data_IF_122421857021
#
_entry.id   IF_122421857021
#
_cell.length_a   1.000
_cell.length_b   1.000
_cell.length_c   1.000
_cell.angle_alpha   90.00
_cell.angle_beta   90.00
_cell.angle_gamma   90.00
#
_symmetry.space_group_name_H-M   'P 1'
#
loop_
_entity.id
_entity.type
_entity.pdbx_description
1 polymer ?
#
# COMPACT_ATOMS: atom_id res chain seq x y z
N UNK A 1 -0.71 -16.85 -0.44
CA UNK A 1 -0.54 -15.49 -1.28
C UNK A 1 -0.33 -13.87 -0.67
N UNK A 2 0.21 -12.95 -1.61
CA UNK A 2 0.14 -11.62 -0.96
C UNK A 2 -0.81 -11.09 -0.98
N UNK A 3 -1.62 -10.21 0.00
CA UNK A 3 -3.16 -9.76 -0.48
C UNK A 3 -2.34 -8.12 -0.52
N UNK A 4 -3.30 -7.61 -1.04
CA UNK A 4 -3.46 -5.89 -1.37
C UNK A 4 -4.89 -5.31 -1.60
N UNK A 5 -4.85 -4.18 -0.46
CA UNK A 5 -6.39 -3.73 -0.85
C UNK A 5 -5.99 -2.31 -1.47
N UNK A 6 -7.32 -2.05 -2.12
CA UNK A 6 -7.26 -1.29 -2.78
C UNK A 6 -8.61 0.29 -2.40
N UNK A 7 -7.90 0.37 -1.64
CA UNK A 7 -8.87 1.78 -1.48
C UNK A 7 -9.00 2.91 -1.99
N UNK A 8 -8.99 3.14 -3.75
CA UNK A 8 -9.10 3.81 -4.48
C UNK A 8 -10.15 4.13 -4.81
N UNK A 9 -10.27 5.80 -4.71
CA UNK A 9 -11.94 6.32 -5.58
C UNK A 9 -12.16 6.04 -6.97
N UNK A 10 -11.07 6.12 -7.70
CA UNK A 10 -11.30 6.21 -8.99
C UNK A 10 -10.91 4.19 -9.43
N UNK A 11 -12.59 4.19 -9.16
CA UNK A 11 -12.94 2.65 -9.56
C UNK A 11 -12.59 1.95 -11.08
N UNK A 12 -12.16 2.82 -12.07
CA UNK A 12 -11.84 2.55 -13.36
C UNK A 12 -10.33 2.04 -13.02
N UNK A 13 -9.55 2.41 -12.55
CA UNK A 13 -7.68 2.58 -12.26
C UNK A 13 -8.36 1.27 -11.44
N UNK A 14 -8.53 1.37 -10.05
CA UNK A 14 -8.46 0.51 -9.00
C UNK A 14 -8.56 -1.04 -9.92
N UNK A 15 -9.85 -1.49 -10.61
CA UNK A 15 -10.01 -2.33 -11.43
C UNK A 15 -8.83 -2.89 -12.66
N UNK A 16 -8.01 -1.91 -12.98
CA UNK A 16 -7.02 -1.73 -13.80
C UNK A 16 -5.80 -2.55 -13.39
N UNK A 17 -5.80 -1.95 -11.59
CA UNK A 17 -4.57 -2.01 -11.53
C UNK A 17 -5.18 -3.86 -10.87
N UNK A 18 -5.88 -4.00 -10.47
CA UNK A 18 -6.40 -5.31 -9.57
C UNK A 18 -6.01 -6.37 -11.07
N UNK A 19 -6.41 -5.99 -12.02
CA UNK A 19 -6.41 -6.75 -13.28
C UNK A 19 -5.14 -7.59 -13.62
N UNK A 20 -4.00 -6.30 -13.52
CA UNK A 20 -2.15 -6.58 -13.34
C UNK A 20 -1.65 -7.36 -12.50
N UNK A 21 -2.41 -7.03 -11.04
CA UNK A 21 -1.83 -7.80 -9.78
C UNK A 21 -2.47 -9.55 -9.83
N UNK A 22 -3.78 -9.68 -10.30
CA UNK A 22 -4.21 -10.95 -10.77
C UNK A 22 -3.38 -11.83 -11.77
N UNK A 23 -3.04 -11.20 -12.65
CA UNK A 23 -2.06 -11.91 -13.65
C UNK A 23 -0.95 -13.11 -13.01
N UNK A 24 -0.43 -12.84 -12.38
CA UNK A 24 0.93 -13.32 -11.92
C UNK A 24 0.22 -14.68 -10.94
N UNK A 25 -1.47 -14.37 -10.50
CA UNK A 25 -1.75 -15.35 -9.80
C UNK A 25 -0.70 -15.46 -8.29
N UNK A 26 -0.27 -14.66 -7.75
CA UNK A 26 0.03 -14.66 -6.42
C UNK A 26 -0.26 -13.64 -5.43
N UNK A 27 -1.71 -12.84 -5.88
CA UNK A 27 -1.59 -12.29 -5.33
C UNK A 27 -3.13 -12.65 -4.98
N UNK A 28 -4.08 -11.92 -4.08
CA UNK A 28 -5.57 -11.44 -3.44
C UNK A 28 -5.65 -10.29 -3.36
N UNK A 29 -6.59 -9.48 -4.30
CA UNK A 29 -6.92 -8.20 -4.24
C UNK A 29 -8.64 -7.75 -3.83
N UNK A 30 -8.26 -6.98 -3.22
CA UNK A 30 -9.71 -6.42 -2.58
C UNK A 30 -10.11 -5.05 -2.82
N UNK A 31 -11.30 -4.96 -3.49
CA UNK A 31 -11.43 -3.64 -3.72
C UNK A 31 -12.29 -3.44 -2.33
N UNK A 32 -11.73 -2.10 -1.46
CA UNK A 32 -12.92 -1.66 -0.44
C UNK A 32 -12.52 -0.34 -0.44
N UNK A 33 -13.72 0.40 0.13
CA UNK A 33 -13.79 1.85 0.42
C UNK A 33 -13.09 2.36 1.56
N UNK A 34 -12.54 1.19 3.04
CA UNK A 34 -11.70 1.35 4.03
C UNK A 34 -10.93 0.47 4.21
N UNK A 35 -9.70 0.49 4.22
CA UNK A 35 -8.83 -0.96 4.22
C UNK A 35 -8.90 -1.46 5.80
N UNK A 36 -8.64 -2.70 5.92
CA UNK A 36 -9.08 -3.71 6.75
C UNK A 36 -7.78 -3.56 7.78
N UNK A 37 -7.00 -2.63 8.55
CA UNK A 37 -5.89 -2.55 9.12
C UNK A 37 -5.62 -4.47 9.82
N UNK A 38 -6.37 -5.00 10.19
CA UNK A 38 -5.80 -6.47 10.54
C UNK A 38 -5.31 -7.51 10.08
N UNK A 39 -5.87 -6.94 8.62
CA UNK A 39 -5.15 -7.96 7.10
C UNK A 39 -3.81 -7.54 7.00
N UNK A 40 -2.94 -8.67 6.85
CA UNK A 40 -1.72 -8.13 6.44
C UNK A 40 -1.45 -7.93 5.05
N UNK A 41 -0.30 -7.22 4.96
CA UNK A 41 0.07 -7.08 3.78
C UNK A 41 -0.08 -5.70 3.18
N UNK A 42 -0.12 -5.38 1.61
CA UNK A 42 0.20 -3.93 1.20
C UNK A 42 -1.36 -2.88 0.71
N UNK A 43 -1.57 -1.91 1.37
CA UNK A 43 -2.53 -1.09 0.98
C UNK A 43 -1.83 -0.49 0.29
N UNK A 44 -2.69 0.11 -1.18
CA UNK A 44 -3.15 1.46 -2.03
C UNK A 44 -4.25 1.95 -1.21
N UNK A 45 -3.94 3.44 -1.65
CA UNK A 45 -4.62 4.16 -0.54
C UNK A 45 -4.25 5.48 -1.24
N UNK A 46 -6.09 6.02 -1.31
CA UNK A 46 -5.81 7.88 -1.93
C UNK A 46 -5.16 8.28 -0.87
N UNK A 47 -4.59 9.72 -0.98
CA UNK A 47 -4.11 10.63 0.21
C UNK A 47 -5.00 11.32 1.00
N UNK A 48 -6.39 11.30 0.47
CA UNK A 48 -7.27 11.97 1.54
C UNK A 48 -7.96 10.88 2.12
N UNK A 49 -8.08 9.69 2.07
CA UNK A 49 -8.31 8.19 2.95
C UNK A 49 -7.29 8.13 4.01
N UNK A 50 -5.85 7.91 3.49
CA UNK A 50 -4.86 8.25 3.68
C UNK A 50 -4.65 9.02 5.46
N UNK A 51 -4.73 10.42 5.02
CA UNK A 51 -5.15 11.46 6.19
C UNK A 51 -6.00 11.07 7.65
N UNK A 52 -6.66 10.37 7.07
CA UNK A 52 -7.98 9.75 8.42
C UNK A 52 -7.08 8.16 8.73
N UNK A 53 -6.43 7.97 8.61
CA UNK A 53 -5.89 6.84 8.89
C UNK A 53 -3.86 6.37 9.52
N UNK A 54 -3.71 7.71 9.12
CA UNK A 54 -2.36 7.66 9.28
C UNK A 54 -1.40 7.05 10.88
N UNK A 55 -2.56 7.90 11.40
CA UNK A 55 -2.65 7.73 12.93
C UNK A 55 -2.87 6.81 13.89
N UNK A 56 -3.69 6.03 12.95
CA UNK A 56 -4.00 4.52 13.61
C UNK A 56 -3.02 3.07 13.20
N UNK A 57 -2.42 3.63 11.85
CA UNK A 57 -1.72 2.80 11.85
C UNK A 57 -0.10 2.57 12.17
N UNK A 58 0.74 1.91 12.80
CA UNK A 58 2.28 2.05 13.48
C UNK A 58 2.84 1.62 12.07
N UNK A 59 2.54 0.63 11.09
CA UNK A 59 3.04 0.24 9.90
C UNK A 59 3.17 1.37 8.44
N UNK A 60 3.83 2.29 8.22
CA UNK A 60 3.77 3.25 7.11
C UNK A 60 4.27 2.35 6.13
N UNK A 61 4.98 1.52 6.27
CA UNK A 61 5.69 0.96 5.11
C UNK A 61 4.91 -0.09 4.33
N UNK A 62 3.81 -0.14 4.75
CA UNK A 62 2.80 -1.02 4.04
C UNK A 62 1.73 -0.56 3.01
N UNK A 63 2.22 0.91 2.98
CA UNK A 63 1.11 1.62 2.29
C UNK A 63 1.64 2.53 1.46
N UNK A 64 1.05 2.23 -0.43
CA UNK A 64 1.16 3.00 -1.22
C UNK A 64 0.32 4.24 -1.33
N UNK A 65 1.00 5.21 -1.18
CA UNK A 65 -0.23 6.19 -1.05
C UNK A 65 -0.14 7.02 -2.43
N UNK A 66 -1.41 7.36 -3.21
CA UNK A 66 -1.61 8.11 -4.17
C UNK A 66 -1.90 9.29 -4.07
N UNK A 67 -1.25 10.17 -4.64
CA UNK A 67 -1.44 12.01 -3.93
C UNK A 67 -1.29 12.32 -5.29
N UNK A 68 -1.65 14.07 -5.27
CA UNK A 68 -1.23 14.93 -6.52
C UNK A 68 0.32 15.80 -6.65
N UNK A 69 0.59 15.53 -7.73
CA UNK A 69 2.04 16.25 -7.83
C UNK A 69 2.03 17.94 -7.14
N UNK A 70 3.11 18.28 -6.99
CA UNK A 70 3.31 19.90 -6.39
C UNK A 70 2.26 19.91 -5.31
N UNK A 71 1.70 19.28 -4.61
CA UNK A 71 0.78 20.26 -3.24
C UNK A 71 1.70 19.41 -2.25
N UNK A 72 1.02 20.62 -0.80
CA UNK A 72 2.06 20.38 0.37
C UNK A 72 1.68 18.92 0.83
N UNK A 73 0.60 17.84 0.37
CA UNK A 73 -0.16 16.90 1.13
C UNK A 73 1.68 15.74 1.19
N UNK A 74 2.09 16.04 0.02
CA UNK A 74 3.50 15.16 -0.20
C UNK A 74 4.16 15.14 1.08
N UNK A 75 4.79 16.30 1.51
CA UNK A 75 5.20 16.61 3.00
C UNK A 75 4.55 15.66 4.14
N UNK A 76 3.35 15.81 4.00
CA UNK A 76 2.04 15.15 5.23
C UNK A 76 2.41 13.66 4.89
N UNK A 77 2.86 13.18 3.58
CA UNK A 77 2.98 11.87 3.70
C UNK A 77 4.22 11.52 3.92
N UNK A 78 5.30 12.40 3.56
CA UNK A 78 6.89 11.56 3.96
C UNK A 78 6.44 11.78 5.33
N UNK A 79 5.93 12.81 6.26
CA UNK A 79 6.30 13.10 7.33
C UNK A 79 5.84 11.77 8.57
N UNK A 80 4.39 11.27 7.82
CA UNK A 80 3.94 9.78 8.44
C UNK A 80 4.67 8.86 7.91
N UNK A 81 6.15 8.95 7.41
CA UNK A 81 6.73 7.83 7.00
C UNK A 81 6.72 6.99 5.89
N UNK A 82 5.86 7.22 5.13
CA UNK A 82 5.45 7.03 3.94
C UNK A 82 6.39 6.70 2.95
N UNK A 83 6.86 5.42 2.70
CA UNK A 83 7.90 5.39 1.59
C UNK A 83 7.68 4.90 0.27
N UNK A 84 6.38 4.59 -0.26
CA UNK A 84 5.76 4.53 -1.29
C UNK A 84 4.79 5.20 -2.01
N UNK A 85 5.11 6.30 -2.72
CA UNK A 85 4.63 7.23 -2.78
C UNK A 85 4.22 6.68 -4.69
N UNK A 86 2.97 7.08 -5.53
CA UNK A 86 2.85 7.14 -6.79
C UNK A 86 1.65 8.32 -6.92
N UNK A 87 1.90 8.95 -7.86
CA UNK A 87 1.11 10.17 -8.30
C UNK A 87 -0.08 10.39 -9.18
N UNK A 88 -1.26 11.03 -9.33
CA UNK A 88 -2.11 10.59 -10.30
C UNK A 88 -2.12 10.88 -11.41
N UNK A 89 -2.36 10.54 -12.41
CA UNK A 89 -2.03 9.87 -13.39
C UNK A 89 -0.65 9.02 -14.12
N UNK A 90 -0.23 8.75 -13.23
CA UNK A 90 0.91 7.07 -13.41
C UNK A 90 -0.49 6.21 -13.55
N UNK A 91 0.52 5.50 -14.57
CA UNK A 91 0.07 4.29 -15.20
C UNK A 91 0.01 3.32 -14.07
N UNK A 92 -1.07 2.18 -13.89
CA UNK A 92 -1.52 1.28 -13.81
C UNK A 92 0.44 -0.02 -12.94
N UNK A 93 1.05 0.19 -13.89
CA UNK A 93 2.22 -0.36 -14.22
C UNK A 93 2.95 0.18 -13.19
N UNK A 94 2.93 1.10 -12.84
CA UNK A 94 4.04 2.28 -11.99
C UNK A 94 3.32 1.98 -10.64
N UNK A 95 2.05 1.85 -10.10
CA UNK A 95 1.77 1.56 -9.32
C UNK A 95 2.17 0.06 -8.74
N UNK A 96 1.73 -0.98 -9.50
CA UNK A 96 2.56 -2.11 -9.56
C UNK A 96 3.48 -2.43 -9.27
N UNK A 97 4.60 -1.93 -9.53
CA UNK A 97 5.80 -1.47 -9.15
C UNK A 97 6.25 -1.03 -7.55
N UNK A 98 5.50 -0.18 -7.18
CA UNK A 98 5.68 0.57 -5.61
C UNK A 98 4.84 -0.96 -5.10
N UNK A 99 4.14 -1.61 -5.52
CA UNK A 99 3.39 -2.42 -4.66
C UNK A 99 4.62 -3.41 -4.48
N UNK A 100 5.15 -3.67 -5.47
CA UNK A 100 6.13 -4.92 -5.08
C UNK A 100 7.21 -4.45 -4.67
N UNK A 101 7.71 -2.99 -4.48
CA UNK A 101 8.87 -2.64 -3.73
C UNK A 101 8.13 -2.23 -2.51
N UNK A 102 6.73 -2.46 -1.72
CA UNK A 102 6.48 -2.48 -0.29
C UNK A 102 6.36 -3.83 -0.08
N UNK A 103 5.85 -4.70 -0.82
CA UNK A 103 5.99 -6.08 -0.64
C UNK A 103 7.21 -6.70 -0.36
N UNK A 104 8.32 -5.96 -0.59
CA UNK A 104 9.80 -6.76 -0.43
C UNK A 104 10.44 -6.28 1.11
N UNK A 105 9.48 -4.70 1.66
CA UNK A 105 9.69 -4.51 3.04
C UNK A 105 9.07 -4.91 4.17
N UNK A 106 8.18 -6.00 3.75
CA UNK A 106 6.97 -6.68 4.75
C UNK A 106 7.36 -7.75 5.18
N UNK A 107 7.38 -8.22 6.26
CA UNK A 107 7.38 -9.73 6.55
C UNK A 107 6.81 -10.22 5.96
N UNK A 108 7.64 -11.98 5.53
CA UNK A 108 7.15 -12.88 4.82
C UNK A 108 6.35 -13.62 6.36
N UNK A 109 5.33 -14.27 6.09
CA UNK A 109 4.41 -15.39 6.44
C UNK A 109 5.35 -15.96 7.58
N UNK A 110 4.64 -15.96 8.95
CA UNK A 110 5.74 -16.21 9.80
C UNK A 110 7.07 -16.54 10.29
N UNK A 111 7.74 -16.70 8.80
CA UNK A 111 9.07 -16.28 9.52
C UNK A 111 9.68 -15.04 9.65
N UNK A 112 9.68 -14.21 9.13
CA UNK A 112 9.98 -12.66 9.01
C UNK A 112 9.47 -12.54 10.64
N UNK A 113 8.52 -12.58 11.22
CA UNK A 113 7.70 -12.06 12.55
C UNK A 113 9.10 -12.72 13.42
N UNK A 114 9.57 -13.90 13.15
CA UNK A 114 10.41 -13.97 14.21
C UNK A 114 11.95 -13.79 14.27
N UNK A 115 12.15 -13.43 12.73
CA UNK A 115 13.28 -12.72 12.95
C UNK A 115 13.50 -11.12 13.80
N UNK A 116 12.64 -10.49 13.10
CA UNK A 116 11.85 -9.02 14.13
C UNK A 116 12.25 -9.11 15.34
N UNK A 117 11.61 -10.38 16.24
CA UNK A 117 11.90 -10.47 17.31
C UNK A 117 13.30 -11.15 17.84
N UNK A 118 14.10 -11.51 17.17
CA UNK A 118 15.25 -11.77 17.61
C UNK A 118 15.93 -10.55 17.92
N UNK A 119 16.25 -9.89 17.20
CA UNK A 119 17.27 -8.63 17.67
C UNK A 119 16.91 -7.82 19.26
N UNK A 120 15.90 -7.73 19.52
CA UNK A 120 15.63 -7.41 20.88
C UNK A 120 16.16 -8.20 22.14
N UNK A 121 16.54 -9.28 21.65
CA UNK A 121 17.46 -10.16 22.45
C UNK A 121 18.70 -10.04 23.31
#
# INVERSE_FOLDING_TARGET
MKTVQLAIRDSHYAQSLRNLLLRDGTHRVYLVDQPNLGLDGVVVIDENRFQNLAQLDPEPERFVVITRKGTDNLSRVWEAGIRHVVFEGDSPNTTQLAIIAAELRLPRDGFVSKAREQPSA
#
